data_IF_315808838325
#
_entry.id   IF_315808838325
#
_cell.length_a   1.000
_cell.length_b   1.000
_cell.length_c   1.000
_cell.angle_alpha   90.00
_cell.angle_beta   90.00
_cell.angle_gamma   90.00
#
_symmetry.space_group_name_H-M   'P 1'
#
loop_
_entity.id
_entity.type
_entity.pdbx_description
1 polymer ?
#
# COMPACT_ATOMS: atom_id res chain seq x y z
N UNK A 1 2.54 -7.53 7.33
CA UNK A 1 1.10 -6.53 6.88
C UNK A 1 1.50 -5.55 7.14
N UNK A 2 1.36 -4.08 5.68
CA UNK A 2 2.08 -2.80 5.86
C UNK A 2 0.41 -1.96 6.11
N UNK A 3 0.64 -1.05 6.99
CA UNK A 3 -0.56 -0.13 7.28
C UNK A 3 0.23 1.59 7.51
N UNK A 4 -0.45 2.75 7.99
CA UNK A 4 0.12 3.59 7.57
C UNK A 4 -0.77 4.16 9.40
N UNK A 5 -1.63 3.93 9.88
CA UNK A 5 -1.91 4.65 11.08
C UNK A 5 -1.12 3.82 11.94
N UNK A 6 -0.46 4.51 13.32
CA UNK A 6 -0.23 3.57 14.32
C UNK A 6 -1.42 3.45 15.05
N UNK A 7 -2.12 3.95 15.64
CA UNK A 7 -3.43 3.31 16.06
C UNK A 7 -3.38 1.80 15.70
N UNK A 8 -3.89 1.78 14.19
CA UNK A 8 -4.08 0.42 13.79
C UNK A 8 -3.00 -0.69 13.91
N UNK A 9 -1.81 -0.23 13.27
CA UNK A 9 -0.27 -1.15 13.77
C UNK A 9 -0.52 -1.33 15.20
N UNK A 10 -0.41 -0.44 15.89
CA UNK A 10 -0.89 -1.11 17.55
C UNK A 10 -1.83 -2.23 17.95
N UNK A 11 -3.05 -2.24 17.57
CA UNK A 11 -4.27 -3.20 17.28
C UNK A 11 -3.67 -4.49 16.84
N UNK A 12 -3.15 -4.47 15.45
CA UNK A 12 -2.44 -5.65 15.09
C UNK A 12 -1.38 -6.12 15.78
N UNK A 13 -0.44 -5.59 16.05
CA UNK A 13 0.85 -5.82 16.86
C UNK A 13 0.14 -6.90 18.31
N UNK A 14 -0.53 -5.65 19.00
CA UNK A 14 -1.50 -6.05 20.51
C UNK A 14 -2.31 -7.32 20.29
N UNK A 15 -2.83 -7.64 18.87
CA UNK A 15 -3.78 -9.21 18.74
C UNK A 15 -2.53 -10.16 18.40
N UNK A 16 -1.43 -10.26 17.80
CA UNK A 16 -1.36 -11.08 16.66
C UNK A 16 -0.29 -12.14 18.06
N UNK A 17 0.39 -12.13 18.84
CA UNK A 17 0.28 -13.03 20.51
C UNK A 17 -0.72 -13.91 20.21
N UNK A 18 -1.94 -13.21 20.56
CA UNK A 18 -3.72 -14.12 20.82
C UNK A 18 -3.51 -14.83 19.33
N UNK A 19 -3.93 -14.41 18.15
CA UNK A 19 -3.85 -15.17 16.97
C UNK A 19 -2.52 -16.39 17.43
N UNK A 20 -1.37 -16.53 17.53
CA UNK A 20 -0.21 -17.39 17.17
C UNK A 20 -0.30 -18.21 18.29
N UNK A 21 -0.89 -17.65 19.59
CA UNK A 21 -1.04 -18.99 20.28
C UNK A 21 -2.31 -19.94 20.47
N UNK A 22 -3.30 -19.15 19.61
CA UNK A 22 -4.39 -20.21 19.02
C UNK A 22 -4.05 -20.93 17.38
N UNK A 23 -3.28 -20.86 16.68
CA UNK A 23 -2.65 -21.37 15.52
C UNK A 23 -1.17 -22.30 15.84
N UNK A 24 -0.39 -22.13 17.14
CA UNK A 24 0.84 -22.98 17.75
C UNK A 24 1.53 -22.24 17.06
N UNK A 25 1.92 -20.85 16.47
CA UNK A 25 2.90 -20.45 16.14
C UNK A 25 2.86 -18.58 16.10
N UNK A 26 4.12 -18.18 16.03
CA UNK A 26 4.15 -16.51 15.43
C UNK A 26 4.82 -16.95 13.76
N UNK A 27 3.81 -15.85 13.41
CA UNK A 27 4.60 -15.49 11.74
C UNK A 27 3.86 -14.66 11.15
N UNK A 28 3.59 -13.50 11.86
CA UNK A 28 3.10 -12.25 11.39
C UNK A 28 4.38 -11.08 11.73
N UNK A 29 4.41 -10.67 10.80
CA UNK A 29 5.13 -9.16 11.14
C UNK A 29 4.18 -8.13 10.83
N UNK A 30 4.36 -6.76 11.19
CA UNK A 30 3.97 -5.51 10.83
C UNK A 30 4.43 -4.31 10.66
N UNK A 31 4.67 -3.69 9.82
CA UNK A 31 5.54 -2.41 8.81
C UNK A 31 4.63 -1.29 9.16
N UNK A 32 5.19 -0.63 9.05
CA UNK A 32 4.41 1.33 8.79
C UNK A 32 5.02 1.67 7.83
N UNK A 33 4.13 1.81 6.92
CA UNK A 33 4.18 2.82 5.07
C UNK A 33 3.12 2.91 4.61
N UNK A 34 3.22 3.24 3.58
CA UNK A 34 1.70 3.18 2.40
C UNK A 34 1.79 2.01 1.50
N UNK A 35 1.13 1.91 0.82
CA UNK A 35 0.69 0.38 0.36
C UNK A 35 1.05 0.85 -1.48
N UNK A 36 1.26 2.20 -1.62
CA UNK A 36 1.47 2.72 -2.92
C UNK A 36 3.09 3.36 -3.23
N UNK A 37 4.07 2.84 -1.87
CA UNK A 37 5.18 3.06 -1.81
C UNK A 37 5.75 2.00 -1.00
N UNK A 38 6.08 1.00 -1.61
CA UNK A 38 5.92 -0.60 -0.41
C UNK A 38 7.84 -0.78 -0.04
N UNK A 39 8.70 0.43 -0.95
CA UNK A 39 10.26 0.83 -0.84
C UNK A 39 10.20 1.61 0.47
N UNK A 40 9.47 2.56 0.89
CA UNK A 40 9.49 3.53 2.32
C UNK A 40 9.07 2.50 3.56
N UNK A 41 10.02 2.36 4.45
CA UNK A 41 10.24 2.25 5.44
C UNK A 41 9.52 3.58 6.80
N UNK A 42 8.65 3.61 7.30
CA UNK A 42 7.82 5.10 8.26
C UNK A 42 8.86 5.34 9.03
N UNK A 43 9.36 4.05 9.93
CA UNK A 43 9.57 3.50 11.25
C UNK A 43 11.60 4.06 10.64
N UNK A 44 12.20 3.97 9.71
CA UNK A 44 13.47 4.12 9.45
C UNK A 44 13.55 5.63 9.00
N UNK A 45 12.25 6.09 8.33
CA UNK A 45 12.34 7.44 7.61
C UNK A 45 12.27 8.35 8.92
N UNK A 46 11.79 8.24 9.85
CA UNK A 46 11.79 8.79 11.09
C UNK A 46 12.47 9.27 12.02
N UNK A 47 13.23 7.82 11.73
CA UNK A 47 14.48 7.83 12.47
C UNK A 47 15.45 8.62 12.25
N UNK A 48 16.01 8.37 11.23
CA UNK A 48 16.90 9.35 10.11
C UNK A 48 16.29 10.81 9.87
N UNK A 49 15.14 10.88 9.95
CA UNK A 49 15.02 12.69 9.99
C UNK A 49 14.72 13.14 11.54
N UNK A 50 15.16 12.40 12.46
CA UNK A 50 15.15 13.08 14.06
C UNK A 50 16.29 13.48 14.27
N UNK A 51 17.20 13.03 13.06
CA UNK A 51 18.25 13.26 13.19
C UNK A 51 19.24 14.27 12.72
N UNK A 52 18.53 14.50 11.56
CA UNK A 52 18.58 15.53 10.56
C UNK A 52 18.21 17.12 10.96
N UNK A 53 19.21 17.91 10.33
CA UNK A 53 18.63 19.83 10.64
C UNK A 53 17.85 19.88 9.44
N UNK A 54 16.21 19.34 9.73
CA UNK A 54 15.50 19.92 8.74
C UNK A 54 14.72 21.25 8.82
N UNK A 55 15.28 22.45 8.58
CA UNK A 55 14.95 23.48 8.20
C UNK A 55 15.10 24.39 6.88
N UNK A 56 13.43 25.05 6.45
CA UNK A 56 13.56 25.63 5.02
C UNK A 56 13.25 24.42 4.43
N UNK A 57 13.64 25.30 2.76
CA UNK A 57 13.81 24.34 1.66
C UNK A 57 14.96 23.29 1.72
N UNK A 58 16.11 23.64 2.33
CA UNK A 58 17.15 22.67 2.25
C UNK A 58 16.76 21.51 3.32
N UNK A 59 16.25 21.61 4.40
CA UNK A 59 16.10 20.69 5.23
C UNK A 59 14.62 19.63 4.39
N UNK A 60 14.00 20.25 3.55
CA UNK A 60 13.06 19.42 2.95
C UNK A 60 13.51 18.84 1.59
N UNK A 61 14.85 19.19 1.13
CA UNK A 61 15.44 18.32 -0.01
C UNK A 61 16.05 17.66 0.73
N UNK A 62 16.89 17.84 1.51
CA UNK A 62 17.45 16.44 2.52
C UNK A 62 16.12 15.56 3.16
N UNK A 63 15.19 15.65 3.43
CA UNK A 63 14.54 14.52 3.68
C UNK A 63 13.82 14.04 2.65
N UNK A 64 13.58 14.55 1.43
CA UNK A 64 13.15 13.73 -0.07
C UNK A 64 14.63 12.94 -0.34
N UNK A 65 15.91 12.94 0.08
CA UNK A 65 16.94 12.55 -0.55
C UNK A 65 17.29 11.43 0.39
N UNK A 66 16.79 11.83 1.82
CA UNK A 66 16.62 10.36 2.76
C UNK A 66 15.81 9.30 2.27
N UNK A 67 14.51 9.85 1.50
CA UNK A 67 13.50 9.02 1.83
C UNK A 67 13.87 8.62 0.49
N UNK A 68 14.24 9.02 -0.52
CA UNK A 68 15.14 8.01 -1.82
C UNK A 68 16.12 7.28 -1.48
N UNK A 69 17.33 7.15 -1.02
CA UNK A 69 17.93 6.88 -0.41
C UNK A 69 17.66 5.53 0.64
N UNK A 70 16.52 6.24 1.36
CA UNK A 70 15.93 4.56 1.89
C UNK A 70 15.13 3.40 1.11
N UNK A 71 14.76 4.39 -0.12
CA UNK A 71 13.83 3.29 -1.39
C UNK A 71 14.87 2.16 -1.72
N UNK A 72 16.09 2.75 -2.26
CA UNK A 72 17.35 2.57 -2.73
C UNK A 72 18.16 1.03 -2.27
N UNK A 73 18.39 2.00 -0.82
CA UNK A 73 19.56 0.99 -0.16
C UNK A 73 19.33 0.41 0.99
N UNK A 74 17.64 0.22 1.65
CA UNK A 74 16.86 -0.09 2.35
C UNK A 74 15.72 -0.62 2.21
N UNK A 75 15.27 -0.71 1.13
CA UNK A 75 13.66 -1.17 0.61
C UNK A 75 12.86 -1.67 1.92
N UNK A 76 11.95 -1.30 2.45
CA UNK A 76 10.71 -1.73 3.84
C UNK A 76 10.58 -3.63 2.58
N UNK A 77 10.00 -3.44 1.85
CA UNK A 77 9.84 -4.69 0.82
C UNK A 77 10.82 -5.04 -0.17
N UNK A 78 11.45 -5.47 -0.53
CA UNK A 78 12.38 -5.56 -1.42
C UNK A 78 11.59 -6.55 -2.43
N UNK A 79 12.11 -6.20 -3.91
CA UNK A 79 11.37 -6.47 -4.95
C UNK A 79 11.72 -8.23 -5.05
N UNK A 80 10.57 -8.39 -6.09
CA UNK A 80 10.99 -10.03 -6.17
C UNK A 80 10.74 -11.07 -5.26
N UNK A 81 10.35 -10.61 -3.51
CA UNK A 81 10.54 -11.53 -2.04
C UNK A 81 8.91 -11.88 -1.90
N UNK A 82 7.53 -11.43 -1.98
CA UNK A 82 6.34 -11.98 -2.10
C UNK A 82 5.66 -12.98 -2.62
N UNK A 83 5.31 -13.65 -2.34
CA UNK A 83 4.70 -15.03 -2.84
C UNK A 83 3.08 -14.37 -3.23
N UNK A 84 2.81 -14.01 -2.61
CA UNK A 84 0.77 -13.86 -2.16
C UNK A 84 1.02 -12.48 -1.86
N UNK A 85 -0.04 -11.08 -2.60
CA UNK A 85 -0.07 -9.84 -2.03
C UNK A 85 -1.96 -10.26 -2.08
N UNK A 86 -2.44 -9.64 -0.63
CA UNK A 86 -3.82 -9.71 -0.25
C UNK A 86 -3.81 -8.34 0.61
N UNK A 87 -5.46 -7.65 -0.45
CA UNK A 87 -5.84 -6.93 -0.22
C UNK A 87 -7.13 -6.72 -0.27
N UNK A 88 -7.92 -5.71 0.73
CA UNK A 88 -9.67 -5.97 1.08
C UNK A 88 -9.74 -4.40 1.11
N UNK A 89 -10.80 -3.59 0.30
CA UNK A 89 -11.39 -2.37 0.50
C UNK A 89 -10.42 -1.35 1.02
N UNK A 90 -8.96 -1.54 0.37
CA UNK A 90 -8.01 -0.71 0.97
C UNK A 90 -7.36 0.32 -0.47
N UNK A 91 -7.80 -0.75 -1.83
CA UNK A 91 -7.08 0.44 -3.10
C UNK A 91 -7.86 1.42 -3.41
N UNK A 92 -8.91 1.48 -3.52
CA UNK A 92 -9.89 2.71 -3.23
C UNK A 92 -9.72 3.86 -2.31
N UNK A 93 -8.86 4.11 -0.96
CA UNK A 93 -8.33 4.80 -0.49
C UNK A 93 -6.96 5.48 -1.26
N UNK A 94 -6.10 4.84 -2.01
CA UNK A 94 -5.51 5.91 -2.85
C UNK A 94 -6.14 6.79 -3.78
N UNK A 95 -5.17 8.04 -3.75
CA UNK A 95 -5.42 9.08 -4.91
C UNK A 95 -5.60 8.27 -6.00
N UNK A 96 -5.93 9.19 -6.79
CA UNK A 96 -6.62 8.12 -8.48
C UNK A 96 -4.98 8.58 -8.74
N UNK A 97 -4.19 9.69 -8.68
CA UNK A 97 -2.94 10.04 -9.20
C UNK A 97 -1.66 9.15 -9.19
N UNK A 98 -2.37 8.67 -7.54
CA UNK A 98 -0.93 7.33 -7.11
C UNK A 98 -1.32 5.93 -7.62
N UNK A 99 -2.32 5.81 -7.79
CA UNK A 99 -3.14 4.05 -8.26
C UNK A 99 -2.15 3.66 -8.82
N UNK A 100 -1.40 4.44 -10.60
CA UNK A 100 -0.47 3.21 -11.39
C UNK A 100 1.02 3.05 -10.80
N UNK A 101 1.49 4.06 -9.59
CA UNK A 101 2.50 4.27 -8.46
C UNK A 101 2.30 2.60 -7.31
N UNK A 102 0.59 2.56 -6.82
CA UNK A 102 0.27 1.47 -6.28
C UNK A 102 0.28 0.23 -7.18
N UNK A 103 -0.27 -0.15 -7.99
CA UNK A 103 0.02 -1.70 -8.91
C UNK A 103 1.28 -1.58 -9.72
N UNK A 104 2.18 -0.65 -9.60
CA UNK A 104 3.09 -1.07 -10.23
C UNK A 104 4.07 -1.88 -8.42
N UNK A 105 3.85 -1.22 -7.88
CA UNK A 105 4.38 -1.53 -6.13
C UNK A 105 3.82 -3.01 -5.80
N UNK A 106 2.40 -3.35 -6.19
CA UNK A 106 2.28 -4.55 -5.99
C UNK A 106 2.70 -5.84 -7.14
N UNK A 107 3.07 -5.03 -7.87
CA UNK A 107 3.96 -5.64 -8.85
C UNK A 107 5.31 -6.29 -8.82
N UNK A 108 5.82 -4.86 -8.29
CA UNK A 108 7.61 -5.11 -7.94
C UNK A 108 7.93 -5.92 -7.08
N UNK A 109 6.93 -6.19 -6.13
CA UNK A 109 7.17 -7.16 -4.94
C UNK A 109 6.88 -7.99 -4.88
N UNK A 110 6.37 -8.73 -5.95
CA UNK A 110 5.74 -10.10 -6.15
C UNK A 110 7.00 -10.93 -6.66
N UNK A 111 7.49 -12.04 -6.63
CA UNK A 111 7.80 -13.27 -7.32
C UNK A 111 7.31 -13.56 -8.33
N UNK A 112 8.44 -13.65 -9.62
CA UNK A 112 7.81 -14.53 -10.58
C UNK A 112 6.44 -15.63 -10.58
N UNK A 113 6.02 -15.59 -10.85
CA UNK A 113 4.05 -16.32 -11.14
C UNK A 113 4.09 -16.44 -9.38
N UNK A 114 4.31 -15.06 -8.67
CA UNK A 114 3.73 -14.39 -7.31
C UNK A 114 1.70 -14.41 -7.94
N UNK A 115 1.00 -14.01 -6.70
CA UNK A 115 0.05 -13.35 -7.05
C UNK A 115 -0.48 -12.73 -6.62
N UNK A 116 -1.38 -11.83 -6.73
CA UNK A 116 -2.71 -10.37 -5.87
C UNK A 116 -3.81 -11.02 -5.86
N UNK A 117 -4.42 -11.23 -4.49
CA UNK A 117 -6.06 -11.55 -4.29
C UNK A 117 -6.67 -10.43 -3.65
N UNK A 118 -7.23 -9.83 -4.80
CA UNK A 118 -7.38 -8.35 -4.47
C UNK A 118 -9.25 -8.39 -4.15
N UNK A 119 -9.86 -7.94 -3.30
CA UNK A 119 -11.38 -7.61 -2.71
C UNK A 119 -11.27 -5.89 -2.74
N UNK A 120 -12.30 -5.46 -3.48
CA UNK A 120 -12.46 -3.89 -3.88
C UNK A 120 -13.47 -3.91 -4.36
N UNK A 121 -14.26 -2.45 -4.35
CA UNK A 121 -15.30 -1.81 -4.39
C UNK A 121 -15.06 -1.21 -6.11
N UNK A 122 -15.50 -1.94 -7.01
CA UNK A 122 -15.52 -1.28 -8.58
C UNK A 122 -17.29 -1.22 -8.80
N UNK A 123 -16.91 0.19 -9.71
CA UNK A 123 -17.99 0.81 -10.47
C UNK A 123 -18.52 0.11 -11.52
N UNK A 124 -19.69 0.31 -12.22
CA UNK A 124 -20.02 0.12 -13.77
C UNK A 124 -20.33 1.27 -14.27
N UNK A 125 -20.14 2.60 -13.79
CA UNK A 125 -19.67 3.70 -14.32
C UNK A 125 -18.35 4.27 -13.38
N UNK A 126 -18.23 5.59 -14.00
CA UNK A 126 -17.34 6.41 -13.10
C UNK A 126 -17.91 7.35 -12.26
N UNK A 127 -16.71 7.28 -10.84
CA UNK A 127 -17.58 7.88 -9.95
C UNK A 127 -17.98 9.72 -10.61
N UNK A 128 -18.94 10.16 -10.20
CA UNK A 128 -18.84 11.73 -10.77
C UNK A 128 -18.11 12.34 -9.53
N UNK A 129 -17.77 13.66 -10.31
CA UNK A 129 -16.85 14.29 -9.65
C UNK A 129 -17.12 14.87 -7.92
N UNK A 130 -18.39 15.10 -7.76
CA UNK A 130 -19.29 15.76 -6.54
C UNK A 130 -19.05 14.55 -5.48
N UNK A 131 -18.89 13.52 -6.12
CA UNK A 131 -18.60 12.18 -5.16
C UNK A 131 -17.62 12.10 -4.72
N UNK A 132 -16.75 12.13 -5.56
CA UNK A 132 -14.96 12.07 -5.28
C UNK A 132 -14.36 12.43 -4.03
N UNK A 133 -15.25 14.13 -3.99
CA UNK A 133 -14.85 14.54 -2.92
C UNK A 133 -15.55 14.08 -1.38
N UNK A 134 -16.31 13.47 -1.55
CA UNK A 134 -17.16 12.98 0.04
C UNK A 134 -16.17 12.51 0.82
N UNK A 135 -15.77 12.79 2.14
CA UNK A 135 -15.05 12.15 2.77
C UNK A 135 -15.88 10.75 3.39
N UNK A 136 -17.37 11.08 3.26
CA UNK A 136 -17.88 9.58 4.40
C UNK A 136 -18.17 8.76 3.36
N UNK A 137 -18.20 8.80 2.06
CA UNK A 137 -17.89 8.11 0.66
C UNK A 137 -16.51 7.69 0.61
N UNK A 138 -15.16 8.61 0.73
CA UNK A 138 -14.27 8.33 0.61
C UNK A 138 -13.50 7.06 1.89
N UNK A 139 -14.24 7.46 2.97
CA UNK A 139 -14.23 6.11 4.08
C UNK A 139 -14.80 5.14 3.67
N UNK A 140 -16.12 5.35 2.87
CA UNK A 140 -16.52 3.73 2.66
C UNK A 140 -15.82 3.32 0.96
N UNK A 141 -14.92 3.56 0.62
CA UNK A 141 -13.63 3.11 -0.37
C UNK A 141 -15.18 3.38 -1.59
N UNK A 142 -16.03 4.13 -1.68
CA UNK A 142 -16.75 4.58 -3.04
C UNK A 142 -16.46 5.75 -3.68
N UNK A 143 -15.43 6.73 -2.90
CA UNK A 143 -15.05 7.76 -4.06
C UNK A 143 -13.80 7.28 -4.90
N UNK A 144 -13.04 6.79 -4.41
CA UNK A 144 -12.06 6.27 -5.47
C UNK A 144 -12.08 4.78 -5.89
N UNK A 145 -13.55 4.50 -6.37
CA UNK A 145 -13.25 3.27 -6.55
C UNK A 145 -13.47 3.82 -8.12
N UNK A 146 -12.84 2.97 -8.70
CA UNK A 146 -12.74 2.68 -9.94
C UNK A 146 -13.78 2.00 -11.20
N UNK A 147 -13.90 2.32 -12.50
CA UNK A 147 -14.97 1.25 -13.16
C UNK A 147 -14.39 -0.04 -13.03
N UNK A 148 -14.70 -1.18 -13.57
CA UNK A 148 -14.85 -2.16 -13.46
C UNK A 148 -13.34 -2.57 -14.07
N UNK A 149 -13.89 -2.05 -15.73
CA UNK A 149 -12.70 -2.11 -17.13
C UNK A 149 -11.65 -1.41 -16.64
N UNK A 150 -11.42 -0.46 -15.93
CA UNK A 150 -10.14 0.62 -15.81
C UNK A 150 -9.73 0.14 -14.55
N UNK A 151 -10.56 -0.95 -13.57
CA UNK A 151 -9.68 -1.40 -12.71
C UNK A 151 -8.79 -2.34 -12.70
N UNK A 152 -9.28 -3.33 -13.77
CA UNK A 152 -8.89 -4.82 -14.46
C UNK A 152 -7.68 -4.52 -15.60
N UNK A 153 -8.28 -3.00 -15.94
CA UNK A 153 -6.96 -2.62 -16.93
C UNK A 153 -5.29 -1.87 -16.28
N UNK A 154 -5.84 -1.30 -15.05
CA UNK A 154 -4.81 -0.86 -14.29
C UNK A 154 -4.02 -2.25 -13.70
N UNK A 155 -4.55 -3.22 -13.24
CA UNK A 155 -3.33 -4.67 -12.82
C UNK A 155 -2.39 -4.94 -14.19
N UNK A 156 -3.47 -4.90 -15.37
CA UNK A 156 -2.96 -5.33 -16.71
C UNK A 156 -1.63 -4.53 -17.67
N UNK A 157 -1.69 -3.23 -17.11
CA UNK A 157 -0.79 -2.26 -17.87
C UNK A 157 0.30 -2.20 -16.69
N UNK A 158 0.72 -2.97 -14.69
CA UNK A 158 1.44 -3.31 -14.10
C UNK A 158 2.18 -4.27 -14.29
N UNK A 159 1.65 -5.00 -15.41
CA UNK A 159 2.05 -6.35 -16.01
C UNK A 159 1.43 -7.34 -15.43
N UNK A 160 0.31 -7.43 -14.84
CA UNK A 160 -0.12 -8.72 -14.23
C UNK A 160 -1.12 -9.34 -15.72
N UNK A 161 -0.53 -10.57 -15.36
CA UNK A 161 -1.28 -11.90 -16.49
C UNK A 161 -1.00 -13.28 -16.27
N UNK A 162 -2.30 -13.90 -15.77
CA UNK A 162 -3.75 -13.37 -16.36
C UNK A 162 -4.38 -13.18 -15.18
N UNK A 163 -5.63 -12.28 -15.44
CA UNK A 163 -6.28 -11.54 -14.56
C UNK A 163 -7.70 -12.54 -14.34
N UNK A 164 -7.84 -13.08 -13.46
CA UNK A 164 -9.54 -13.48 -13.37
C UNK A 164 -10.06 -13.09 -11.95
N UNK A 165 -11.45 -12.71 -12.49
CA UNK A 165 -13.03 -12.18 -11.67
C UNK A 165 -12.96 -13.42 -11.35
N UNK A 166 -13.03 -13.93 -9.27
CA UNK A 166 -13.58 -14.97 -9.04
C UNK A 166 -14.88 -14.45 -8.09
N UNK A 167 -16.32 -15.05 -8.43
CA UNK A 167 -17.25 -14.39 -8.18
C UNK A 167 -17.81 -15.54 -6.98
#
# INVERSE_FOLDING_TARGET
GVDMPDEMLELARRNAPIVAETIGHANVEFRRGRIQDLALDFDLLDAELKSAHLNGLEGFLEAEAIADKLRNEAPMIASETIDVVVSNCVLNLVAAELKPQLFGELFRVLKPGGRAVISDIVGSDDVPETLQRDPELWSGCISGALREDRFLRAFADAGFDPIRILK
#
